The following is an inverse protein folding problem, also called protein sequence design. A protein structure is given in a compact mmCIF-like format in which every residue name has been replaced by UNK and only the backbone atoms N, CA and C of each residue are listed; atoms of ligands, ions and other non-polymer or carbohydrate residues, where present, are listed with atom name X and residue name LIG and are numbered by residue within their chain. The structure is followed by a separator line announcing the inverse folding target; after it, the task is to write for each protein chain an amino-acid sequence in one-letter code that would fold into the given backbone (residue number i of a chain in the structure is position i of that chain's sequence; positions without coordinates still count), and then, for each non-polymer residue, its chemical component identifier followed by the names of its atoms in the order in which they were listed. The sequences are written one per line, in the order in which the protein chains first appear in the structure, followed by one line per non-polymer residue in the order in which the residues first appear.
data_IF_679497080964
#
_entry.id   IF_679497080964
#
_cell.length_a   1.000
_cell.length_b   1.000
_cell.length_c   1.000
_cell.angle_alpha   90.00
_cell.angle_beta   90.00
_cell.angle_gamma   90.00
#
_symmetry.space_group_name_H-M   'P 1'
#
loop_
_entity.id
_entity.type
_entity.pdbx_description
1 polymer ?
#
# COMPACT_ATOMS: atom_id res chain seq x y z
N UNK A 1 5.67 26.01 -1.07
CA UNK A 1 5.38 26.75 0.70
C UNK A 1 4.52 25.21 1.23
N UNK A 2 5.50 24.67 2.07
CA UNK A 2 4.54 24.11 2.77
C UNK A 2 3.37 24.32 3.89
N UNK A 3 2.15 24.19 3.71
CA UNK A 3 0.99 24.62 4.67
C UNK A 3 1.20 23.41 5.96
N UNK A 4 0.85 24.37 6.64
CA UNK A 4 1.10 23.76 8.56
C UNK A 4 -0.24 23.54 8.52
N UNK A 5 -0.45 21.99 8.77
CA UNK A 5 -1.49 21.48 9.11
C UNK A 5 -2.51 21.56 10.26
N UNK A 6 -3.58 22.20 10.21
CA UNK A 6 -4.04 23.00 11.77
C UNK A 6 -4.63 21.63 12.59
N UNK A 7 -4.59 22.08 13.67
CA UNK A 7 -5.29 21.20 14.91
C UNK A 7 -6.17 20.35 14.80
N UNK A 8 -7.72 20.73 13.69
CA UNK A 8 -8.48 19.90 13.13
C UNK A 8 -8.22 19.29 12.06
N UNK A 9 -7.48 20.11 11.16
CA UNK A 9 -7.30 18.72 9.60
C UNK A 9 -6.46 17.31 10.55
N UNK A 10 -5.67 18.09 11.16
CA UNK A 10 -5.06 16.65 12.29
C UNK A 10 -6.05 15.52 12.94
N UNK A 11 -6.67 16.06 13.78
CA UNK A 11 -8.03 15.03 14.52
C UNK A 11 -8.57 14.48 13.34
N UNK A 12 -8.99 15.57 12.20
CA UNK A 12 -10.42 14.95 11.09
C UNK A 12 -9.37 13.89 10.41
N UNK A 13 -8.00 13.66 10.26
CA UNK A 13 -7.02 12.92 9.36
C UNK A 13 -7.85 11.32 9.04
N UNK A 14 -8.53 11.28 7.82
CA UNK A 14 -8.99 9.60 7.84
C UNK A 14 -7.63 8.77 6.63
N UNK A 15 -7.10 7.79 7.18
CA UNK A 15 -6.57 7.03 6.12
C UNK A 15 -6.86 6.23 5.49
N UNK A 16 -8.13 5.69 5.21
CA UNK A 16 -8.97 5.01 4.99
C UNK A 16 -8.87 4.60 3.63
N UNK A 17 -8.70 5.60 2.85
CA UNK A 17 -8.32 6.12 1.19
C UNK A 17 -7.19 5.30 1.21
N UNK A 18 -6.17 4.95 2.02
CA UNK A 18 -5.07 4.27 2.30
C UNK A 18 -5.10 2.82 2.11
N UNK A 19 -6.15 2.48 3.19
CA UNK A 19 -6.63 0.77 3.28
C UNK A 19 -7.35 0.62 1.44
N UNK A 20 -8.27 1.36 1.59
CA UNK A 20 -8.67 0.87 0.28
C UNK A 20 -7.75 0.96 -0.92
N UNK A 21 -7.02 1.50 -1.08
CA UNK A 21 -5.62 1.58 -2.17
C UNK A 21 -5.03 0.20 -2.04
N UNK A 22 -4.46 -0.34 -0.85
CA UNK A 22 -3.75 -1.52 -0.53
C UNK A 22 -4.75 -2.78 -0.97
N UNK A 23 -6.15 -2.28 -0.81
CA UNK A 23 -6.94 -3.86 -1.13
C UNK A 23 -6.92 -4.04 -2.10
N UNK A 24 -7.10 -2.90 -3.23
CA UNK A 24 -6.96 -2.76 -4.36
C UNK A 24 -6.15 -3.25 -4.92
N UNK A 25 -4.52 -3.10 -4.53
CA UNK A 25 -3.40 -3.88 -4.81
C UNK A 25 -3.77 -5.33 -4.39
N UNK A 26 -4.13 -5.84 -3.55
CA UNK A 26 -4.58 -7.00 -3.16
C UNK A 26 -5.45 -7.65 -4.02
N UNK A 27 -5.93 -7.12 -4.55
CA UNK A 27 -6.81 -7.80 -5.75
C UNK A 27 -6.38 -7.85 -7.34
N UNK A 28 -5.41 -6.79 -7.09
CA UNK A 28 -4.13 -7.02 -9.00
C UNK A 28 -3.18 -8.10 -8.11
N UNK A 29 -2.92 -8.15 -6.83
CA UNK A 29 -1.82 -9.46 -6.83
C UNK A 29 -2.73 -11.10 -7.36
N UNK A 30 -3.86 -11.09 -6.46
CA UNK A 30 -4.42 -12.17 -6.70
C UNK A 30 -4.80 -12.46 -7.96
N UNK A 31 -5.87 -11.32 -9.28
CA UNK A 31 -5.57 -11.51 -10.28
C UNK A 31 -3.94 -12.03 -11.28
N UNK A 32 -2.82 -11.22 -11.23
CA UNK A 32 -1.65 -11.75 -11.25
C UNK A 32 -1.27 -13.34 -11.10
N UNK A 33 -1.24 -13.54 -9.94
CA UNK A 33 -1.16 -14.99 -9.04
C UNK A 33 -1.71 -16.16 -10.09
N UNK A 34 -3.49 -15.77 -10.62
CA UNK A 34 -4.19 -16.69 -11.30
C UNK A 34 -3.43 -16.68 -12.76
N UNK A 35 -3.26 -15.53 -13.31
CA UNK A 35 -2.31 -15.77 -14.83
C UNK A 35 -1.23 -16.88 -14.51
N UNK A 36 -0.05 -16.60 -13.12
CA UNK A 36 1.09 -17.36 -13.08
C UNK A 36 0.60 -18.76 -13.10
N UNK A 37 -0.77 -19.25 -12.77
CA UNK A 37 -0.90 -20.54 -12.30
C UNK A 37 -1.77 -21.08 -14.01
N UNK A 38 -2.14 -19.98 -14.31
CA UNK A 38 -3.18 -20.50 -15.81
C UNK A 38 -1.60 -20.98 -16.98
N UNK A 39 -0.68 -20.14 -16.54
CA UNK A 39 0.22 -19.99 -17.28
C UNK A 39 1.92 -21.49 -16.93
N UNK A 40 1.54 -21.69 -15.89
CA UNK A 40 2.08 -23.12 -15.62
C UNK A 40 0.90 -24.33 -15.88
N UNK A 41 -0.24 -23.84 -15.90
CA UNK A 41 -0.82 -24.94 -16.41
C UNK A 41 -0.41 -25.31 -18.14
N UNK A 42 -0.59 -23.93 -18.72
CA UNK A 42 -0.52 -24.34 -20.38
C UNK A 42 1.02 -24.47 -20.09
N UNK A 43 2.28 -24.49 -19.71
CA UNK A 43 3.47 -25.34 -19.87
C UNK A 43 2.87 -26.60 -19.93
N UNK A 44 2.11 -27.22 -18.97
CA UNK A 44 2.70 -28.60 -18.48
C UNK A 44 1.78 -29.77 -20.10
N UNK A 45 0.29 -28.50 -20.27
CA UNK A 45 0.10 -28.94 -21.73
C UNK A 45 0.76 -29.17 -22.51
N UNK A 46 1.33 -28.04 -23.27
CA UNK A 46 2.25 -27.59 -24.10
C UNK A 46 3.69 -29.28 -23.97
N UNK A 47 4.07 -29.00 -22.94
CA UNK A 47 5.10 -30.13 -22.17
C UNK A 47 4.74 -31.58 -22.38
N UNK A 48 3.30 -32.05 -22.04
CA UNK A 48 2.94 -33.44 -22.75
C UNK A 48 2.39 -33.61 -23.88
N UNK A 49 2.03 -32.65 -24.39
CA UNK A 49 1.20 -32.48 -25.98
C UNK A 49 1.75 -32.22 -27.16
N UNK A 50 2.77 -31.47 -27.02
CA UNK A 50 3.72 -30.84 -28.00
C UNK A 50 5.41 -31.58 -28.22
N UNK A 51 6.43 -31.96 -29.52
CA UNK A 51 7.59 -32.14 -29.35
C UNK A 51 7.71 -30.99 -29.99
N UNK A 52 9.37 -30.95 -30.06
CA UNK A 52 10.18 -30.15 -31.18
C UNK A 52 10.20 -28.40 -30.98
N UNK A 53 10.63 -27.79 -32.17
CA UNK A 53 10.87 -26.40 -31.66
C UNK A 53 9.67 -25.97 -31.11
N UNK A 54 8.49 -26.08 -32.28
CA UNK A 54 7.50 -24.85 -31.79
C UNK A 54 6.97 -25.02 -30.32
N UNK A 55 6.86 -26.32 -29.72
CA UNK A 55 6.50 -26.34 -28.24
C UNK A 55 7.80 -25.64 -27.40
N UNK A 56 9.53 -25.70 -27.91
CA UNK A 56 10.14 -25.31 -26.80
C UNK A 56 9.85 -23.23 -27.11
N UNK A 57 9.72 -22.90 -28.44
CA UNK A 57 9.45 -21.52 -28.59
C UNK A 57 8.17 -20.77 -27.73
N UNK A 58 6.83 -22.20 -27.89
CA UNK A 58 5.99 -21.66 -26.96
C UNK A 58 5.64 -21.29 -25.32
N UNK A 59 7.10 -22.76 -25.00
CA UNK A 59 7.10 -22.46 -23.69
C UNK A 59 8.20 -21.46 -23.63
N UNK A 60 9.35 -20.89 -24.43
CA UNK A 60 10.16 -19.73 -23.91
C UNK A 60 9.79 -18.30 -23.92
N UNK A 61 7.90 -18.29 -24.76
CA UNK A 61 7.47 -17.27 -24.44
C UNK A 61 6.83 -16.74 -23.54
N UNK A 62 6.11 -18.38 -23.13
CA UNK A 62 5.58 -18.31 -21.90
C UNK A 62 6.29 -17.98 -20.56
N UNK A 63 7.37 -18.84 -20.36
CA UNK A 63 8.44 -18.13 -19.30
C UNK A 63 8.88 -16.90 -19.45
N UNK A 64 8.99 -16.10 -20.81
CA UNK A 64 9.40 -14.71 -20.85
C UNK A 64 8.06 -13.65 -20.04
N UNK A 65 6.81 -14.25 -20.29
CA UNK A 65 5.44 -13.91 -19.48
C UNK A 65 5.18 -13.98 -17.99
N UNK A 66 5.72 -14.88 -17.76
CA UNK A 66 5.66 -15.28 -16.56
C UNK A 66 6.77 -14.02 -15.42
N UNK A 67 7.74 -13.89 -16.06
CA UNK A 67 8.78 -13.25 -15.50
C UNK A 67 8.45 -11.56 -15.73
N UNK A 68 7.73 -11.24 -16.51
CA UNK A 68 7.28 -10.13 -16.89
C UNK A 68 6.08 -9.84 -15.83
N UNK A 69 4.78 -11.26 -15.05
CA UNK A 69 4.00 -10.86 -14.30
C UNK A 69 4.36 -10.91 -13.23
N UNK A 70 5.43 -11.99 -12.90
CA UNK A 70 6.63 -12.17 -11.64
C UNK A 70 6.80 -10.75 -10.74
N UNK A 71 7.48 -10.14 -11.97
CA UNK A 71 8.03 -8.44 -11.49
C UNK A 71 7.29 -7.56 -11.23
N UNK A 72 6.01 -7.58 -12.06
CA UNK A 72 5.03 -6.77 -12.00
C UNK A 72 4.21 -6.96 -10.24
N UNK A 73 4.20 -8.48 -9.93
CA UNK A 73 4.03 -8.53 -8.76
C UNK A 73 4.51 -7.84 -7.63
N UNK A 74 6.23 -8.14 -7.75
CA UNK A 74 7.07 -7.66 -6.77
C UNK A 74 6.82 -6.42 -6.87
N UNK A 75 6.57 -5.59 -7.99
CA UNK A 75 6.21 -3.81 -8.20
C UNK A 75 5.01 -3.48 -6.94
N UNK A 76 3.93 -4.22 -6.94
CA UNK A 76 3.08 -4.56 -6.21
C UNK A 76 2.75 -4.59 -4.94
N UNK A 77 3.78 -5.59 -4.38
CA UNK A 77 3.91 -5.71 -3.21
C UNK A 77 4.63 -4.49 -2.25
N UNK A 78 5.81 -3.94 -3.27
CA UNK A 78 7.02 -2.64 -2.86
C UNK A 78 5.96 -1.60 -2.90
N UNK A 79 5.05 -1.73 -3.54
CA UNK A 79 3.71 -0.41 -2.94
C UNK A 79 3.27 -0.44 -2.73
N UNK A 80 1.98 -1.72 -2.15
CA UNK A 80 1.68 -1.54 -1.06
C UNK A 80 2.40 -1.98 0.49
N UNK A 81 3.69 -2.14 0.79
CA UNK A 81 4.75 -2.09 1.95
C UNK A 81 5.01 -0.16 2.31
N UNK A 82 5.42 0.24 1.11
CA UNK A 82 5.09 1.43 0.72
C UNK A 82 4.31 2.37 1.69
N UNK A 83 2.77 2.23 1.23
CA UNK A 83 1.75 3.03 1.42
C UNK A 83 1.47 2.69 3.02
N UNK A 84 1.52 1.28 3.57
CA UNK A 84 1.02 0.85 4.75
C UNK A 84 2.12 1.28 5.55
N UNK A 85 3.20 1.32 5.35
CA UNK A 85 4.43 2.25 5.98
C UNK A 85 4.36 3.66 6.58
N UNK A 86 3.79 4.16 5.65
CA UNK A 86 3.41 6.21 5.24
C UNK A 86 1.81 6.17 5.97
N UNK A 87 1.39 5.30 5.90
CA UNK A 87 0.04 5.09 6.93
C UNK A 87 -0.20 4.65 8.23
N UNK A 88 0.94 4.25 8.42
CA UNK A 88 1.36 3.86 10.07
C UNK A 88 2.00 5.04 10.74
N UNK A 89 3.02 5.45 9.72
CA UNK A 89 3.48 6.83 9.93
C UNK A 89 2.46 7.96 10.64
N UNK A 90 1.96 8.04 9.79
CA UNK A 90 0.85 9.14 9.43
C UNK A 90 0.14 8.94 11.21
N UNK A 91 -0.33 7.70 11.44
CA UNK A 91 -1.49 7.31 12.27
C UNK A 91 -0.71 7.83 13.29
N UNK A 92 0.74 6.92 13.61
CA UNK A 92 1.11 7.29 14.83
C UNK A 92 1.13 8.96 14.99
N UNK A 93 1.99 9.56 14.04
CA UNK A 93 2.31 11.25 14.08
C UNK A 93 0.73 11.78 14.28
N UNK A 94 -0.55 11.33 14.01
CA UNK A 94 -1.95 11.81 14.38
C UNK A 94 -2.00 11.40 16.26
N UNK A 95 -1.42 10.54 16.75
CA UNK A 95 -1.70 10.18 17.72
C UNK A 95 -0.77 10.47 18.77
N UNK A 96 0.09 10.41 18.37
CA UNK A 96 1.41 11.61 19.58
C UNK A 96 1.00 13.24 19.60
N UNK A 97 0.56 13.49 18.80
CA UNK A 97 0.22 14.92 18.42
C UNK A 97 -0.92 15.22 19.70
N UNK A 98 -1.83 14.28 19.10
CA UNK A 98 -3.56 14.46 19.81
C UNK A 98 -2.75 13.87 21.83
N UNK A 99 -2.28 13.27 21.72
CA UNK A 99 -1.65 12.78 23.21
C UNK A 99 -0.86 13.67 24.24
N UNK A 100 0.05 14.36 23.24
CA UNK A 100 0.54 15.84 23.58
C UNK A 100 -0.46 16.80 23.86
N UNK A 101 -1.48 16.97 22.96
CA UNK A 101 -2.25 18.07 23.15
C UNK A 101 -3.20 18.24 24.36
N UNK A 102 -3.91 17.12 24.71
CA UNK A 102 -4.41 16.23 25.45
C UNK A 102 -3.59 16.47 26.82
N UNK A 103 -2.40 16.64 27.02
CA UNK A 103 -2.04 16.92 28.42
C UNK A 103 -1.60 18.03 28.41
N UNK A 104 -0.78 18.67 27.51
CA UNK A 104 -1.39 20.09 27.52
C UNK A 104 -2.47 20.39 28.40
N UNK A 105 -3.82 20.17 27.67
CA UNK A 105 -4.83 21.34 28.43
C UNK A 105 -5.25 20.54 29.43
N UNK A 106 -4.79 19.05 29.92
CA UNK A 106 -5.20 18.94 31.21
C UNK A 106 -4.69 19.50 32.12
N UNK A 107 -3.04 20.44 32.07
CA UNK A 107 -2.05 20.90 32.27
C UNK A 107 -3.29 22.50 33.12
N UNK A 108 -3.79 22.84 32.06
CA UNK A 108 -4.66 24.16 32.63
C UNK A 108 -4.70 25.11 31.35
N UNK A 109 -4.17 24.18 29.98
CA UNK A 109 -3.82 25.22 28.99
C UNK A 109 -5.16 25.19 27.72
N UNK A 110 -5.16 25.74 26.94
CA UNK A 110 -5.46 25.58 25.49
C UNK A 110 -4.90 25.51 24.52
N UNK A 111 -4.87 24.61 23.63
CA UNK A 111 -4.34 24.50 22.35
C UNK A 111 -5.40 24.92 20.87
N UNK A 112 -4.85 25.77 20.50
CA UNK A 112 -5.72 26.91 19.36
C UNK A 112 -5.71 26.27 18.10
N UNK A 113 -6.37 26.10 17.25
CA UNK A 113 -6.25 25.46 15.78
C UNK A 113 -5.11 26.07 14.72
N UNK A 114 -4.32 26.81 15.16
CA UNK A 114 -2.90 27.18 14.92
C UNK A 114 -1.66 26.99 15.80
N UNK A 115 -2.42 26.00 17.06
CA UNK A 115 -1.37 25.19 17.47
C UNK A 115 -0.64 26.25 18.84
N UNK A 116 -1.22 27.39 18.56
CA UNK A 116 -0.65 28.09 19.49
C UNK A 116 -1.34 27.79 21.56
N UNK A 117 -0.51 27.84 22.47
CA UNK A 117 -0.77 27.30 24.03
C UNK A 117 -1.25 28.46 24.60
N UNK A 118 -2.45 28.79 25.12
CA UNK A 118 -2.93 29.59 26.26
C UNK A 118 -2.97 29.43 27.31
N UNK A 119 -3.11 30.25 28.46
CA UNK A 119 -3.53 29.58 29.62
C UNK A 119 -5.26 29.25 29.92
N UNK A 120 -5.93 28.13 30.19
CA UNK A 120 -7.24 28.60 30.39
C UNK A 120 -8.22 29.42 30.59
N UNK A 121 -7.36 30.15 31.28
CA UNK A 121 -8.19 30.89 32.46
C UNK A 121 -7.77 32.78 32.24
#
# INVERSE_FOLDING_TARGET
MTQMVTKTELYALDLSSFTNTVESLDDQLRANQEKLDDIAHAKEIISSSLEGQSAQAMIAKLDALEQKITAHITSIQQTQATITTYRTNKQQLQRNVIDSVNRIELAGYDVSDTWRVRPSH
#
